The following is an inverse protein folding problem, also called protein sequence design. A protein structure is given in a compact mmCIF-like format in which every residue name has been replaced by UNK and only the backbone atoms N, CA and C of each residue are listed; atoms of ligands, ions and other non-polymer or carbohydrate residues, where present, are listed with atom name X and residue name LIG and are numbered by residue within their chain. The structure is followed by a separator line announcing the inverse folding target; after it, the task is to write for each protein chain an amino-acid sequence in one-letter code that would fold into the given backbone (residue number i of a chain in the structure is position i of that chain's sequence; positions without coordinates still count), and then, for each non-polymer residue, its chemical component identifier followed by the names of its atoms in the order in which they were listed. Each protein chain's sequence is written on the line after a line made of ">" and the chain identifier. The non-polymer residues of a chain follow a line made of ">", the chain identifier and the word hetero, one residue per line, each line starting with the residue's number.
data_IF_919504799117
#
_entry.id   IF_919504799117
#
_cell.length_a   1.000
_cell.length_b   1.000
_cell.length_c   1.000
_cell.angle_alpha   90.00
_cell.angle_beta   90.00
_cell.angle_gamma   90.00
#
_symmetry.space_group_name_H-M   'P 1'
#
loop_
_entity.id
_entity.type
_entity.pdbx_description
1 polymer ?
#
# COMPACT_ATOMS: atom_id res chain seq x y z
N UNK A 1 8.57 22.95 -8.88
CA UNK A 1 7.13 22.85 -8.92
C UNK A 1 6.95 21.37 -7.83
N UNK A 2 7.25 20.97 -7.22
CA UNK A 2 7.15 19.46 -6.51
C UNK A 2 5.69 19.81 -6.60
N UNK A 3 4.57 18.71 -7.47
CA UNK A 3 3.03 18.42 -6.56
C UNK A 3 3.47 17.32 -5.15
N UNK A 4 3.24 17.64 -4.13
CA UNK A 4 2.76 17.69 -3.00
C UNK A 4 1.45 16.63 -3.43
N UNK A 5 1.43 15.24 -3.46
CA UNK A 5 0.69 14.63 -3.26
C UNK A 5 -0.43 14.78 -1.80
N UNK A 6 -1.52 15.75 -1.92
CA UNK A 6 -2.54 15.21 -0.73
C UNK A 6 -2.67 14.24 -0.28
N UNK A 7 -2.07 13.38 0.82
CA UNK A 7 -2.68 12.65 1.23
C UNK A 7 -4.23 12.63 2.21
N UNK A 8 -5.37 12.56 1.94
CA UNK A 8 -6.52 12.71 2.24
C UNK A 8 -5.91 11.85 3.55
N UNK A 9 -6.18 13.16 5.00
CA UNK A 9 -5.99 12.95 6.08
C UNK A 9 -7.55 12.63 6.78
N UNK A 10 -8.51 11.36 6.07
CA UNK A 10 -9.51 10.94 6.93
C UNK A 10 -10.44 11.34 8.61
N UNK A 11 -10.24 12.35 8.61
CA UNK A 11 -10.38 13.35 9.78
C UNK A 11 -12.04 12.71 10.04
N UNK A 12 -12.56 12.08 10.52
CA UNK A 12 -14.02 11.83 11.22
C UNK A 12 -14.00 12.56 12.39
N UNK A 13 -14.84 13.32 13.32
CA UNK A 13 -15.26 13.82 14.74
C UNK A 13 -15.92 13.05 15.15
N UNK A 14 -15.35 13.05 16.66
CA UNK A 14 -16.33 12.44 17.63
C UNK A 14 -16.60 13.93 19.03
N UNK A 15 -17.65 13.76 19.40
CA UNK A 15 -18.35 14.28 20.30
C UNK A 15 -18.76 13.30 21.15
N UNK A 16 -18.35 13.22 22.58
CA UNK A 16 -18.97 12.71 23.51
C UNK A 16 -19.65 13.89 24.36
N UNK A 17 -20.84 13.22 24.54
CA UNK A 17 -22.05 13.56 25.42
C UNK A 17 -22.48 13.00 26.49
N UNK A 18 -21.59 12.37 27.38
CA UNK A 18 -22.61 11.77 28.32
C UNK A 18 -24.05 11.55 28.93
N UNK A 19 -24.35 10.31 28.17
CA UNK A 19 -26.05 10.29 29.13
C UNK A 19 -26.46 9.14 29.34
N UNK A 20 -26.16 9.34 30.90
CA UNK A 20 -27.22 7.98 31.84
C UNK A 20 -28.09 7.73 31.11
N UNK A 21 -28.51 6.58 31.02
CA UNK A 21 -29.85 6.22 30.96
C UNK A 21 -30.09 4.53 30.67
N UNK A 22 -30.89 4.14 31.49
CA UNK A 22 -31.76 3.26 32.07
C UNK A 22 -32.13 1.96 31.06
N UNK A 23 -32.22 0.93 31.20
CA UNK A 23 -32.62 -0.26 30.09
C UNK A 23 -34.59 0.03 30.17
N UNK A 24 -34.89 -0.16 28.69
CA UNK A 24 -36.01 -0.25 28.38
C UNK A 24 -36.15 -0.04 26.42
N UNK A 25 -36.71 -0.91 26.28
CA UNK A 25 -36.79 -1.96 24.55
C UNK A 25 -36.32 -0.46 23.40
N UNK A 26 -36.75 0.05 22.56
CA UNK A 26 -36.55 0.99 21.47
C UNK A 26 -37.76 1.96 21.41
N UNK A 27 -37.60 3.37 22.35
CA UNK A 27 -38.41 3.95 22.36
C UNK A 27 -38.49 4.67 20.82
N UNK A 28 -39.33 5.24 20.45
CA UNK A 28 -39.81 6.56 19.78
C UNK A 28 -38.23 7.49 19.63
N UNK A 29 -38.01 7.80 18.28
CA UNK A 29 -36.97 8.40 18.30
C UNK A 29 -37.45 9.73 18.97
N UNK A 30 -36.66 10.43 19.57
CA UNK A 30 -36.86 11.59 20.35
C UNK A 30 -36.87 12.75 19.22
N UNK A 31 -37.64 13.89 19.28
CA UNK A 31 -38.00 15.12 18.67
C UNK A 31 -36.20 15.69 17.84
N UNK A 32 -35.21 15.68 19.25
CA UNK A 32 -34.14 16.89 19.34
C UNK A 32 -33.25 15.33 18.15
N UNK A 33 -33.51 14.42 18.24
CA UNK A 33 -32.70 13.60 17.35
C UNK A 33 -33.03 12.87 15.96
N UNK A 34 -31.61 12.51 15.45
CA UNK A 34 -31.86 11.94 14.33
C UNK A 34 -32.23 10.64 13.92
N UNK A 35 -31.59 9.87 15.26
CA UNK A 35 -31.50 8.12 15.24
C UNK A 35 -31.17 7.44 16.40
N UNK A 36 -32.06 6.50 17.02
CA UNK A 36 -31.96 5.85 18.24
C UNK A 36 -30.86 4.25 17.85
N UNK A 37 -29.86 4.13 18.03
CA UNK A 37 -29.14 2.96 17.68
C UNK A 37 -28.59 2.40 19.47
N UNK A 38 -29.35 1.45 19.28
CA UNK A 38 -29.23 0.04 20.56
C UNK A 38 -30.03 1.08 21.66
N UNK A 39 -29.00 1.37 22.79
CA UNK A 39 -28.86 2.22 23.85
C UNK A 39 -28.60 3.78 24.19
N UNK A 40 -28.35 4.17 22.67
CA UNK A 40 -27.86 5.12 22.66
C UNK A 40 -28.20 5.86 21.52
N UNK A 41 -28.60 7.65 21.72
CA UNK A 41 -29.27 8.74 20.66
C UNK A 41 -28.03 9.32 20.03
N UNK A 42 -28.59 9.58 18.76
CA UNK A 42 -28.02 10.52 18.33
C UNK A 42 -28.91 11.80 17.63
N UNK A 43 -28.35 12.96 18.21
CA UNK A 43 -28.85 14.03 18.47
C UNK A 43 -28.82 14.56 16.75
N UNK A 44 -29.71 15.55 16.67
CA UNK A 44 -29.43 16.85 15.31
C UNK A 44 -28.60 17.67 15.44
N UNK A 45 -27.82 17.77 16.82
CA UNK A 45 -26.93 18.52 17.00
C UNK A 45 -25.34 17.81 16.32
N UNK A 46 -25.43 16.41 16.48
CA UNK A 46 -24.39 15.64 16.55
C UNK A 46 -23.73 15.26 15.05
N UNK A 47 -25.29 15.55 14.35
CA UNK A 47 -25.33 15.23 12.66
C UNK A 47 -25.11 16.40 12.48
N UNK A 48 -25.67 17.39 12.73
CA UNK A 48 -25.16 19.36 12.27
C UNK A 48 -23.57 19.23 12.40
N UNK A 49 -23.04 19.25 13.46
CA UNK A 49 -21.32 19.36 13.53
C UNK A 49 -20.61 18.26 12.27
N UNK A 50 -21.28 16.82 12.05
CA UNK A 50 -20.28 16.12 10.93
C UNK A 50 -20.73 16.87 9.41
N UNK A 51 -21.69 17.59 9.22
CA UNK A 51 -22.72 18.04 8.18
C UNK A 51 -21.96 19.53 7.95
N UNK A 52 -21.43 20.47 8.48
CA UNK A 52 -20.97 21.30 8.99
C UNK A 52 -19.66 21.21 8.50
N UNK A 53 -18.96 19.97 8.93
CA UNK A 53 -17.53 19.35 8.49
C UNK A 53 -17.23 19.33 7.34
N UNK A 54 -17.99 18.59 6.93
CA UNK A 54 -18.42 19.01 5.33
C UNK A 54 -18.36 19.73 4.45
N UNK A 55 -19.23 20.58 4.85
CA UNK A 55 -19.58 21.94 4.18
C UNK A 55 -18.21 22.65 4.03
N UNK A 56 -17.32 23.02 5.22
CA UNK A 56 -15.86 23.33 5.55
C UNK A 56 -14.91 22.77 4.70
N UNK A 57 -14.67 21.41 4.65
CA UNK A 57 -14.23 20.80 3.45
C UNK A 57 -14.32 21.00 2.34
N UNK A 58 -15.60 21.15 1.77
CA UNK A 58 -15.95 21.64 0.43
C UNK A 58 -15.86 22.96 -0.23
N UNK A 59 -15.60 23.89 1.18
CA UNK A 59 -14.85 25.66 0.94
C UNK A 59 -13.42 25.65 0.94
N UNK A 60 -12.96 24.92 1.31
CA UNK A 60 -11.40 24.78 1.43
C UNK A 60 -10.70 23.89 0.03
N UNK A 61 -12.12 23.06 -0.37
CA UNK A 61 -11.41 22.99 -2.21
C UNK A 61 -12.25 23.53 -2.87
N UNK A 62 -12.45 25.02 -2.35
CA UNK A 62 -13.05 26.11 -3.68
C UNK A 62 -14.38 25.68 -4.27
N UNK A 63 -14.96 24.57 -3.81
CA UNK A 63 -16.30 23.78 -4.76
C UNK A 63 -17.40 24.00 -3.83
N UNK A 64 -18.77 24.22 -4.37
CA UNK A 64 -20.00 24.68 -3.77
C UNK A 64 -20.31 23.88 -3.16
N UNK A 65 -21.11 23.73 -1.73
CA UNK A 65 -21.83 22.47 -1.13
C UNK A 65 -23.03 22.08 -1.97
N UNK A 66 -23.59 20.72 -1.90
CA UNK A 66 -24.25 20.43 -3.14
C UNK A 66 -25.69 21.34 -2.42
N UNK A 67 -26.43 21.55 -2.67
CA UNK A 67 -28.18 21.88 -2.58
C UNK A 67 -28.89 21.04 -1.49
N UNK A 68 -29.62 21.16 -0.54
CA UNK A 68 -30.65 20.48 0.13
C UNK A 68 -31.94 19.85 -1.12
N UNK A 69 -31.71 18.70 -1.10
CA UNK A 69 -33.10 18.05 -2.12
C UNK A 69 -32.10 17.79 -3.35
N UNK A 70 -30.67 17.98 -3.86
CA UNK A 70 -30.21 17.36 -4.80
C UNK A 70 -29.72 15.71 -4.24
N UNK A 71 -29.60 14.65 -5.34
CA UNK A 71 -28.81 13.41 -5.16
C UNK A 71 -28.00 13.32 -4.38
N UNK A 72 -26.94 14.19 -4.53
CA UNK A 72 -25.49 14.40 -4.15
C UNK A 72 -25.69 14.73 -2.87
N UNK A 73 -26.44 15.70 -2.04
CA UNK A 73 -26.82 16.07 -0.88
C UNK A 73 -27.65 14.93 -0.10
N UNK A 74 -28.36 14.20 -0.81
CA UNK A 74 -28.56 13.08 -0.21
C UNK A 74 -27.73 11.85 -0.03
N UNK A 75 -26.71 11.81 -0.59
CA UNK A 75 -25.87 10.77 -0.73
C UNK A 75 -25.00 11.17 0.75
N UNK A 76 -24.22 12.47 0.55
CA UNK A 76 -23.50 13.11 1.96
C UNK A 76 -24.39 12.87 3.00
N UNK A 77 -25.43 13.06 3.38
CA UNK A 77 -26.68 12.81 4.36
C UNK A 77 -26.75 11.20 4.63
N UNK A 78 -26.58 10.71 4.09
CA UNK A 78 -26.74 8.89 3.94
C UNK A 78 -24.98 8.50 4.75
N UNK A 79 -24.58 9.17 3.79
CA UNK A 79 -22.95 8.89 4.58
C UNK A 79 -22.62 9.51 5.65
N UNK A 80 -22.78 10.69 6.34
CA UNK A 80 -22.94 11.45 7.82
C UNK A 80 -24.29 10.31 8.59
N UNK A 81 -25.01 9.51 8.38
CA UNK A 81 -25.72 8.89 9.24
C UNK A 81 -25.34 7.45 9.38
N UNK A 82 -24.75 6.63 8.36
CA UNK A 82 -23.65 5.21 8.33
C UNK A 82 -22.52 5.71 8.93
N UNK A 83 -21.99 7.04 9.10
CA UNK A 83 -20.87 7.54 9.64
C UNK A 83 -21.07 7.88 11.27
N UNK A 84 -22.26 8.18 11.98
CA UNK A 84 -22.59 8.08 13.15
C UNK A 84 -23.00 6.93 13.68
N UNK A 85 -23.71 6.32 13.02
CA UNK A 85 -24.33 4.77 13.33
C UNK A 85 -23.07 3.76 14.04
N UNK A 86 -22.79 3.83 12.77
CA UNK A 86 -21.08 2.48 13.37
C UNK A 86 -20.34 3.35 13.74
N UNK A 87 -19.85 4.61 14.30
CA UNK A 87 -19.05 5.34 15.83
C UNK A 87 -20.13 4.97 16.42
N UNK A 88 -20.95 4.83 16.51
CA UNK A 88 -22.57 4.79 17.67
C UNK A 88 -21.97 2.68 18.48
N UNK A 89 -22.07 2.38 17.03
CA UNK A 89 -22.25 0.94 17.25
C UNK A 89 -20.75 0.51 18.11
N UNK A 90 -19.34 0.92 17.29
CA UNK A 90 -18.13 0.55 18.34
C UNK A 90 -17.73 1.12 18.81
N UNK A 91 -19.02 1.96 19.97
CA UNK A 91 -18.55 2.70 20.98
C UNK A 91 -19.14 1.83 22.08
N UNK A 92 -20.71 1.56 21.85
CA UNK A 92 -21.28 0.75 22.58
C UNK A 92 -20.62 -0.82 22.85
N UNK A 93 -19.94 -0.88 21.43
CA UNK A 93 -19.25 -2.38 21.30
C UNK A 93 -18.03 -2.14 22.37
N UNK A 94 -17.46 -1.13 22.58
CA UNK A 94 -16.34 -0.96 23.02
C UNK A 94 -16.87 -0.70 24.70
N UNK A 95 -17.88 -0.48 25.00
CA UNK A 95 -18.02 -0.59 26.43
C UNK A 95 -17.76 -2.05 26.88
N UNK A 96 -19.00 -2.70 25.80
CA UNK A 96 -19.36 -4.32 26.46
C UNK A 96 -17.86 -5.32 26.05
N UNK A 97 -16.87 -5.07 25.51
CA UNK A 97 -15.13 -5.36 25.44
C UNK A 97 -14.32 -4.81 26.54
N UNK A 98 -14.72 -3.69 27.28
CA UNK A 98 -13.92 -3.21 28.51
C UNK A 98 -12.44 -2.53 27.49
N UNK A 99 -13.38 -1.89 26.37
CA UNK A 99 -12.24 -1.08 25.45
C UNK A 99 -12.21 0.09 25.97
N UNK A 100 -10.65 0.69 26.56
CA UNK A 100 -10.59 2.12 26.34
C UNK A 100 -9.47 2.60 25.87
N UNK A 101 -9.85 3.76 25.47
CA UNK A 101 -9.06 4.92 24.44
C UNK A 101 -8.81 5.97 25.78
N UNK A 102 -7.49 6.08 25.94
CA UNK A 102 -7.26 7.51 26.94
C UNK A 102 -7.03 8.40 26.32
N UNK A 103 -7.28 10.12 26.90
CA UNK A 103 -6.16 11.10 25.84
C UNK A 103 -4.97 10.90 25.34
N UNK A 104 -4.45 10.48 26.60
CA UNK A 104 -2.28 10.11 25.95
C UNK A 104 -2.54 9.37 25.01
N UNK A 105 -3.34 8.40 24.66
CA UNK A 105 -3.51 7.43 23.71
C UNK A 105 -3.59 8.22 22.20
N UNK A 106 -4.49 9.20 22.46
CA UNK A 106 -4.56 10.15 21.07
C UNK A 106 -3.94 11.17 20.79
N UNK A 107 -2.93 11.35 21.99
CA UNK A 107 -2.08 12.19 21.79
C UNK A 107 -0.72 12.24 21.48
N UNK A 108 -0.32 10.83 21.49
CA UNK A 108 0.55 10.00 21.52
C UNK A 108 0.70 9.62 19.58
N UNK A 109 -0.51 9.00 19.63
CA UNK A 109 -0.79 8.52 17.92
C UNK A 109 -0.92 10.00 17.05
N UNK A 110 -0.98 10.81 17.47
CA UNK A 110 -1.37 12.49 16.77
C UNK A 110 0.49 13.13 16.66
N UNK A 111 0.94 12.73 17.65
CA UNK A 111 2.59 12.98 17.69
C UNK A 111 3.34 12.05 16.50
N UNK A 112 2.76 10.68 16.87
CA UNK A 112 3.14 10.14 15.27
C UNK A 112 2.96 10.46 14.29
N UNK A 113 1.71 10.63 13.91
CA UNK A 113 1.17 11.25 12.52
C UNK A 113 2.20 12.55 12.19
N UNK A 114 2.18 13.25 13.26
CA UNK A 114 2.90 14.48 12.80
C UNK A 114 4.60 14.56 12.48
N UNK A 115 5.18 13.62 13.28
CA UNK A 115 6.10 13.11 13.01
C UNK A 115 6.67 12.79 11.38
N UNK A 116 5.62 11.48 11.26
CA UNK A 116 5.32 10.91 10.02
C UNK A 116 5.07 11.72 8.61
N UNK A 117 4.58 12.52 8.51
CA UNK A 117 3.71 13.26 7.65
C UNK A 117 4.54 14.76 7.22
N UNK A 118 4.85 15.22 8.42
CA UNK A 118 5.63 16.84 8.67
C UNK A 118 7.15 16.48 9.05
N UNK A 119 7.53 15.44 9.86
CA UNK A 119 9.17 15.15 10.38
C UNK A 119 9.97 15.01 8.82
N UNK A 120 9.66 14.44 7.94
CA UNK A 120 10.69 13.47 7.00
C UNK A 120 11.20 14.85 6.61
N UNK A 121 12.85 14.40 6.38
CA UNK A 121 13.64 15.28 5.42
C UNK A 121 14.43 15.08 4.64
N UNK A 122 14.52 15.59 3.26
CA UNK A 122 15.06 14.46 2.04
C UNK A 122 16.90 14.22 3.04
N UNK A 123 17.10 13.58 2.09
CA UNK A 123 18.71 12.76 2.54
C UNK A 123 19.55 14.41 2.66
N UNK A 124 20.70 14.16 3.62
CA UNK A 124 21.19 15.50 3.95
C UNK A 124 20.68 17.21 4.16
N UNK A 125 19.51 16.93 4.95
CA UNK A 125 18.58 17.64 5.51
C UNK A 125 18.53 17.89 6.80
N UNK A 126 18.99 18.84 7.53
CA UNK A 126 18.39 18.62 8.98
C UNK A 126 17.11 18.42 9.25
N UNK A 127 16.87 17.77 10.25
CA UNK A 127 15.33 17.04 11.20
C UNK A 127 14.47 18.49 11.07
N UNK A 128 13.52 18.89 10.81
CA UNK A 128 12.23 20.23 11.10
C UNK A 128 12.52 19.73 13.04
N UNK A 129 12.18 21.29 13.45
CA UNK A 129 11.74 21.48 15.02
C UNK A 129 10.36 21.20 15.08
N UNK A 130 10.47 20.87 16.06
CA UNK A 130 8.64 20.10 16.92
C UNK A 130 7.73 21.76 16.36
N UNK A 131 8.50 23.11 16.64
CA UNK A 131 7.31 24.17 16.09
C UNK A 131 6.99 24.61 14.40
N UNK A 132 8.07 24.10 13.51
CA UNK A 132 8.09 23.72 11.73
C UNK A 132 6.91 22.78 11.83
N UNK A 133 6.94 21.27 12.23
CA UNK A 133 6.03 20.59 12.28
C UNK A 133 5.16 20.93 12.84
N UNK A 134 4.76 21.83 13.86
CA UNK A 134 3.30 22.36 14.44
C UNK A 134 2.80 23.36 13.04
N UNK A 135 3.60 24.07 12.50
CA UNK A 135 3.19 25.11 11.75
C UNK A 135 2.78 24.19 10.64
N UNK A 136 3.31 23.26 10.24
CA UNK A 136 3.33 22.64 9.02
C UNK A 136 1.46 21.69 8.82
N UNK A 137 1.78 21.19 10.13
CA UNK A 137 -0.31 20.34 10.81
C UNK A 137 -0.95 21.78 10.71
N UNK A 138 -1.02 22.95 11.74
CA UNK A 138 -1.93 23.63 11.31
C UNK A 138 -2.00 24.11 9.96
N UNK A 139 -1.52 24.42 9.06
CA UNK A 139 -1.46 24.81 7.86
C UNK A 139 -2.16 23.80 6.85
N UNK A 140 -2.00 22.48 6.81
CA UNK A 140 -2.46 21.27 6.49
C UNK A 140 -3.99 21.28 6.77
N UNK A 141 -4.19 21.50 8.52
CA UNK A 141 -5.55 21.40 9.35
C UNK A 141 -6.56 22.60 7.79
N UNK A 142 -6.08 23.67 8.16
CA UNK A 142 -7.00 24.80 7.13
C UNK A 142 -7.13 24.74 6.22
N UNK A 143 -5.90 24.04 5.30
CA UNK A 143 -6.22 23.77 3.91
C UNK A 143 -7.38 22.61 3.64
N UNK A 144 -7.29 22.06 4.49
CA UNK A 144 -8.87 20.87 4.42
C UNK A 144 -10.03 21.51 5.31
N UNK A 145 -9.89 22.27 5.69
CA UNK A 145 -11.45 22.95 6.59
C UNK A 145 -11.82 21.89 7.77
N UNK A 146 -10.18 21.60 8.19
CA UNK A 146 -10.48 20.94 9.69
C UNK A 146 -9.87 21.63 11.09
N UNK A 147 -10.38 21.16 11.91
CA UNK A 147 -9.80 21.48 13.53
C UNK A 147 -8.83 20.30 14.03
N UNK A 148 -8.08 20.86 14.99
CA UNK A 148 -7.68 20.09 16.14
C UNK A 148 -8.23 18.90 16.40
N UNK A 149 -9.78 19.27 17.10
CA UNK A 149 -10.77 18.30 17.47
C UNK A 149 -11.35 17.27 16.34
N UNK A 150 -11.54 17.76 15.21
CA UNK A 150 -11.79 16.43 14.22
C UNK A 150 -11.02 15.64 13.74
N UNK A 151 -9.13 16.31 13.88
CA UNK A 151 -8.51 15.23 13.63
C UNK A 151 -7.96 14.11 15.19
N UNK A 152 -8.26 14.48 16.66
CA UNK A 152 -8.07 14.17 17.70
C UNK A 152 -9.53 13.12 17.70
N UNK A 153 -10.52 13.32 17.59
CA UNK A 153 -12.08 12.76 17.92
C UNK A 153 -11.92 11.51 16.17
N UNK A 154 -11.45 11.49 15.48
CA UNK A 154 -10.88 10.49 14.22
C UNK A 154 -10.02 9.45 14.74
N UNK A 155 -9.01 10.10 15.57
CA UNK A 155 -7.42 9.16 16.02
C UNK A 155 -8.76 8.42 16.77
N UNK A 156 -8.99 9.02 17.99
CA UNK A 156 -9.94 8.27 19.30
C UNK A 156 -11.11 7.21 18.28
N UNK A 157 -11.71 7.52 17.35
CA UNK A 157 -12.61 6.03 17.07
C UNK A 157 -11.76 5.43 16.48
N UNK A 158 -10.34 5.36 15.45
CA UNK A 158 -9.43 4.51 14.83
C UNK A 158 -9.07 3.25 15.90
N UNK A 159 -8.05 4.55 16.92
CA UNK A 159 -8.09 3.44 17.98
C UNK A 159 -8.96 2.63 18.75
N UNK A 160 -9.82 3.31 19.12
CA UNK A 160 -11.12 2.10 19.34
C UNK A 160 -11.44 1.12 18.66
N UNK A 161 -11.42 0.97 17.07
CA UNK A 161 -11.50 0.24 16.61
C UNK A 161 -10.61 -1.05 16.20
N UNK A 162 -9.21 -0.04 16.36
CA UNK A 162 -7.91 -1.15 16.28
C UNK A 162 -7.95 -1.94 17.61
N UNK A 163 -8.23 -1.40 18.66
CA UNK A 163 -8.49 -2.41 20.10
C UNK A 163 -9.36 -3.04 20.42
N UNK A 164 -10.76 -2.83 19.39
CA UNK A 164 -11.96 -3.68 19.09
C UNK A 164 -11.28 -4.71 18.41
N UNK A 165 -10.46 -4.55 17.19
CA UNK A 165 -10.51 -5.49 16.44
C UNK A 165 -8.83 -6.56 16.83
N UNK A 166 -7.97 -6.26 18.11
CA UNK A 166 -7.05 -6.72 18.75
C UNK A 166 -7.88 -8.01 19.59
N UNK A 167 -9.11 -7.16 20.39
CA UNK A 167 -9.91 -7.59 21.81
C UNK A 167 -9.76 -9.15 20.68
N UNK A 168 -10.96 -9.08 19.58
CA UNK A 168 -11.89 -10.09 19.02
C UNK A 168 -10.79 -10.53 18.45
N UNK A 169 -9.62 -10.59 17.95
CA UNK A 169 -8.62 -11.35 17.40
C UNK A 169 -7.39 -12.09 17.83
N UNK A 170 -7.70 -11.84 19.43
CA UNK A 170 -6.58 -12.34 20.15
C UNK A 170 -6.24 -13.49 20.38
N UNK A 171 -7.34 -14.56 20.05
CA UNK A 171 -7.43 -16.08 20.39
C UNK A 171 -7.10 -16.82 18.86
N UNK A 172 -7.29 -15.58 17.37
CA UNK A 172 -6.46 -16.37 16.30
C UNK A 172 -5.34 -16.54 16.10
N UNK A 173 -4.92 -18.34 15.69
CA UNK A 173 -3.37 -18.63 15.86
C UNK A 173 -3.01 -19.94 14.68
N UNK A 174 -2.35 -19.85 14.15
CA UNK A 174 -2.20 -20.32 13.00
C UNK A 174 -0.40 -22.01 13.85
N UNK A 175 -1.02 -22.98 13.51
CA UNK A 175 -0.69 -23.84 13.66
C UNK A 175 0.48 -23.78 12.82
N UNK A 176 1.52 -25.15 13.12
CA UNK A 176 3.04 -25.39 12.42
C UNK A 176 2.08 -26.22 11.29
N UNK A 177 1.29 -27.06 11.60
CA UNK A 177 0.65 -28.55 11.01
C UNK A 177 -0.06 -27.34 9.79
N UNK A 178 -1.40 -26.30 10.32
CA UNK A 178 -1.99 -25.32 9.22
C UNK A 178 -1.09 -24.39 7.98
N UNK A 179 0.21 -23.95 8.61
CA UNK A 179 1.02 -23.37 7.89
C UNK A 179 1.81 -24.60 6.94
N UNK A 180 2.20 -25.84 7.33
CA UNK A 180 2.57 -27.15 6.25
C UNK A 180 1.31 -27.51 5.36
N UNK A 181 0.42 -27.27 5.75
CA UNK A 181 -0.82 -27.78 4.94
C UNK A 181 -1.57 -26.43 3.69
N UNK A 182 -1.29 -25.08 4.07
CA UNK A 182 -1.26 -24.23 3.37
C UNK A 182 0.11 -24.19 2.13
N UNK A 183 1.20 -24.52 2.81
CA UNK A 183 2.38 -24.86 1.77
C UNK A 183 1.88 -25.75 0.86
N UNK A 184 1.81 -26.82 1.66
CA UNK A 184 1.35 -28.12 0.58
C UNK A 184 0.41 -28.11 -0.88
N UNK A 185 -0.50 -27.26 -0.86
CA UNK A 185 -1.65 -26.77 -1.24
C UNK A 185 -0.96 -25.64 -2.46
N UNK A 186 -0.35 -24.86 -2.14
CA UNK A 186 0.19 -23.50 -2.56
C UNK A 186 1.81 -24.25 -3.05
N UNK A 187 2.23 -25.09 -3.30
CA UNK A 187 3.53 -25.89 -3.52
C UNK A 187 3.98 -24.71 -4.82
N UNK A 188 3.21 -24.85 -5.94
CA UNK A 188 3.75 -23.60 -7.02
C UNK A 188 4.07 -21.74 -6.73
N UNK A 189 3.43 -21.61 -6.06
CA UNK A 189 4.04 -20.34 -5.23
C UNK A 189 5.62 -20.37 -4.40
N UNK A 190 5.94 -21.60 -4.36
CA UNK A 190 7.13 -21.55 -3.51
C UNK A 190 7.98 -22.51 -4.58
N UNK A 191 7.96 -22.34 -5.56
CA UNK A 191 9.28 -22.75 -6.89
C UNK A 191 9.87 -21.83 -7.21
N UNK A 192 11.07 -22.05 -7.21
CA UNK A 192 12.15 -21.60 -8.15
C UNK A 192 12.37 -21.93 -9.51
N UNK A 193 12.14 -20.89 -10.30
CA UNK A 193 11.69 -21.32 -11.75
C UNK A 193 13.21 -22.28 -12.37
N UNK A 194 13.72 -22.63 -13.15
CA UNK A 194 14.93 -23.29 -13.76
C UNK A 194 15.93 -22.01 -14.19
N UNK A 195 17.06 -21.77 -14.39
CA UNK A 195 17.60 -20.35 -14.72
C UNK A 195 18.65 -21.32 -15.86
N UNK A 196 18.89 -20.34 -16.72
CA UNK A 196 19.62 -21.68 -18.00
C UNK A 196 21.28 -21.17 -17.85
N UNK A 197 21.94 -21.56 -18.27
CA UNK A 197 23.19 -21.37 -18.24
C UNK A 197 23.81 -19.64 -19.22
N UNK A 198 23.69 -18.86 -17.91
CA UNK A 198 23.55 -17.42 -18.70
C UNK A 198 25.42 -16.69 -18.02
N UNK A 199 25.45 -15.44 -18.86
CA UNK A 199 26.53 -15.09 -18.75
C UNK A 199 26.88 -13.47 -19.01
N UNK A 200 27.21 -12.41 -17.81
CA UNK A 200 27.20 -11.15 -18.27
C UNK A 200 28.23 -10.70 -19.24
N UNK A 201 28.09 -10.00 -19.81
CA UNK A 201 28.56 -9.39 -20.87
C UNK A 201 28.53 -8.40 -20.95
N UNK A 202 29.52 -7.56 -21.61
CA UNK A 202 29.41 -5.98 -22.90
C UNK A 202 29.48 -6.08 -24.03
N UNK A 203 29.23 -5.31 -25.47
CA UNK A 203 29.62 -5.45 -26.37
C UNK A 203 29.36 -4.00 -26.94
N UNK A 204 30.19 -3.81 -27.86
CA UNK A 204 29.98 -2.85 -29.22
C UNK A 204 29.72 -3.80 -30.19
N UNK A 205 28.81 -2.91 -31.18
CA UNK A 205 28.33 -3.61 -32.35
C UNK A 205 28.29 -2.44 -33.33
N UNK A 206 29.12 -2.86 -34.44
CA UNK A 206 29.58 -1.65 -35.11
C UNK A 206 29.09 -2.39 -36.84
N UNK A 207 28.82 -1.74 -37.49
CA UNK A 207 28.69 -2.30 -39.53
C UNK A 207 29.47 -2.82 -40.15
N UNK A 208 31.15 -2.35 -40.01
CA UNK A 208 32.41 -3.01 -40.53
C UNK A 208 33.53 -3.65 -39.86
N UNK A 209 33.94 -4.41 -40.06
CA UNK A 209 35.49 -5.30 -39.65
C UNK A 209 36.12 -4.19 -39.40
N UNK A 210 36.66 -3.35 -40.11
CA UNK A 210 37.67 -2.13 -39.57
C UNK A 210 37.49 -1.71 -38.82
N UNK A 211 36.25 -1.35 -38.57
CA UNK A 211 35.54 -0.41 -37.13
C UNK A 211 36.05 -1.19 -36.14
N UNK A 212 35.46 -2.49 -36.13
CA UNK A 212 35.63 -2.92 -35.17
C UNK A 212 36.92 -3.67 -35.10
N UNK A 213 37.92 -3.77 -35.89
CA UNK A 213 38.90 -4.39 -35.25
C UNK A 213 39.70 -2.87 -34.66
N UNK A 214 39.77 -1.90 -35.12
CA UNK A 214 40.49 -0.33 -34.51
C UNK A 214 39.64 -0.22 -33.44
N UNK A 215 38.13 -0.36 -32.96
CA UNK A 215 37.77 -0.71 -31.53
C UNK A 215 38.42 -1.66 -30.70
N UNK A 216 38.77 -2.70 -31.01
CA UNK A 216 39.55 -4.00 -30.52
C UNK A 216 40.98 -3.67 -30.15
N UNK A 217 41.51 -2.68 -30.87
CA UNK A 217 43.12 -2.70 -30.70
C UNK A 217 43.13 -1.01 -29.71
N UNK A 218 42.22 -0.30 -29.79
CA UNK A 218 41.75 0.72 -28.45
C UNK A 218 41.75 -0.04 -27.08
N UNK A 219 40.39 -0.53 -27.17
CA UNK A 219 40.40 -1.45 -25.98
C UNK A 219 41.64 -2.55 -25.08
N UNK A 220 42.10 -2.98 -26.35
CA UNK A 220 43.44 -3.96 -25.49
C UNK A 220 44.72 -2.64 -25.71
N UNK A 221 44.27 -1.59 -26.17
CA UNK A 221 45.08 -0.24 -25.62
C UNK A 221 45.10 0.42 -23.91
N UNK A 222 43.77 -0.33 -22.95
CA UNK A 222 43.50 0.38 -22.49
C UNK A 222 42.18 1.04 -22.44
N UNK A 223 41.80 1.56 -23.46
CA UNK A 223 40.50 2.48 -23.36
C UNK A 223 39.47 2.23 -23.03
N UNK A 224 38.50 3.35 -22.43
CA UNK A 224 36.88 2.83 -21.33
C UNK A 224 36.03 1.99 -22.60
N UNK A 225 35.91 1.07 -22.09
CA UNK A 225 34.77 0.38 -23.14
C UNK A 225 33.40 0.94 -23.16
N UNK A 226 32.72 1.59 -22.16
CA UNK A 226 31.82 2.50 -21.82
C UNK A 226 31.78 3.63 -22.79
N UNK A 227 33.20 4.23 -22.58
CA UNK A 227 33.01 5.42 -23.86
C UNK A 227 32.85 5.04 -25.28
N UNK A 228 33.74 3.90 -25.55
CA UNK A 228 33.64 3.49 -27.20
C UNK A 228 32.65 2.98 -27.19
N UNK A 229 31.77 2.31 -26.65
CA UNK A 229 30.58 1.70 -26.36
C UNK A 229 29.20 2.91 -26.65
N UNK A 230 29.54 4.11 -26.35
CA UNK A 230 28.20 4.99 -25.98
C UNK A 230 28.69 5.63 -27.20
N UNK A 231 29.93 5.78 -28.00
CA UNK A 231 30.56 6.79 -29.08
C UNK A 231 30.18 5.91 -30.35
N UNK A 232 30.35 4.69 -30.52
CA UNK A 232 30.63 4.19 -31.37
C UNK A 232 29.64 2.69 -31.98
N UNK A 233 28.91 2.16 -30.82
CA UNK A 233 28.08 1.10 -30.77
C UNK A 233 26.96 1.41 -31.53
N UNK A 234 26.23 0.71 -32.72
CA UNK A 234 24.64 0.91 -33.06
C UNK A 234 23.79 0.31 -32.12
N UNK A 235 23.99 -0.77 -31.14
CA UNK A 235 23.40 -1.58 -30.31
C UNK A 235 22.87 -0.58 -29.03
N UNK A 236 21.63 -0.64 -29.21
CA UNK A 236 20.64 0.27 -28.11
C UNK A 236 21.09 0.01 -26.47
N UNK A 237 21.70 -1.49 -26.26
CA UNK A 237 22.88 -1.30 -24.87
C UNK A 237 24.08 -0.34 -24.24
N UNK A 238 24.34 0.32 -25.81
CA UNK A 238 25.22 1.45 -25.84
C UNK A 238 24.93 2.53 -24.42
N UNK A 239 23.86 3.02 -24.04
CA UNK A 239 23.56 4.06 -23.21
C UNK A 239 23.88 3.16 -21.53
N UNK A 240 23.68 1.93 -21.92
CA UNK A 240 24.25 1.23 -20.53
C UNK A 240 26.07 0.50 -20.42
N UNK A 241 26.53 1.43 -21.15
CA UNK A 241 28.03 0.63 -21.86
C UNK A 241 28.31 -0.64 -22.60
N UNK A 242 27.21 -0.87 -23.13
CA UNK A 242 26.93 -1.78 -23.81
C UNK A 242 26.84 -3.57 -23.36
N UNK A 243 26.30 -3.44 -21.84
CA UNK A 243 26.00 -4.11 -20.99
C UNK A 243 24.78 -4.62 -20.96
N UNK A 244 24.78 -6.83 -21.01
CA UNK A 244 23.94 -7.43 -21.10
C UNK A 244 24.00 -8.71 -20.52
N UNK A 245 23.01 -9.19 -20.19
CA UNK A 245 22.99 -11.04 -19.70
C UNK A 245 22.63 -11.71 -20.85
N UNK A 246 23.31 -12.54 -21.53
CA UNK A 246 23.14 -13.82 -22.39
C UNK A 246 23.07 -14.91 -21.60
N UNK A 247 21.88 -15.89 -22.13
CA UNK A 247 21.47 -16.96 -22.04
C UNK A 247 21.63 -18.16 -22.99
N UNK A 248 22.33 -19.15 -22.44
CA UNK A 248 21.72 -20.29 -23.65
C UNK A 248 20.48 -20.53 -24.37
N UNK A 249 19.22 -20.63 -23.22
CA UNK A 249 17.96 -20.53 -23.36
C UNK A 249 17.43 -19.26 -23.08
N UNK A 250 16.14 -19.26 -23.84
CA UNK A 250 15.07 -18.57 -23.22
C UNK A 250 14.32 -18.68 -22.14
N UNK A 251 14.30 -18.71 -20.95
CA UNK A 251 13.48 -18.32 -20.25
C UNK A 251 12.45 -17.54 -19.39
N UNK A 252 12.08 -17.76 -18.59
CA UNK A 252 10.91 -16.54 -17.73
C UNK A 252 12.13 -15.67 -16.64
N UNK A 253 12.74 -16.50 -16.82
CA UNK A 253 14.38 -15.52 -16.05
C UNK A 253 15.50 -14.84 -17.15
N UNK A 254 15.60 -15.59 -17.83
CA UNK A 254 16.45 -14.67 -18.81
C UNK A 254 15.69 -14.90 -20.36
N UNK A 255 15.80 -13.74 -20.40
CA UNK A 255 14.55 -13.60 -22.06
C UNK A 255 15.63 -13.34 -23.23
N UNK A 256 17.07 -12.56 -23.21
CA UNK A 256 17.77 -12.51 -23.87
C UNK A 256 18.24 -13.36 -24.64
N UNK A 257 18.68 -14.36 -26.00
CA UNK A 257 18.97 -15.50 -26.68
C UNK A 257 19.65 -14.52 -27.64
N UNK A 258 21.05 -14.63 -28.15
CA UNK A 258 21.45 -14.14 -28.65
C UNK A 258 21.91 -15.10 -29.99
N UNK A 259 22.74 -14.32 -31.42
CA UNK A 259 23.09 -15.34 -32.69
C UNK A 259 24.20 -16.40 -31.75
N UNK A 260 23.75 -17.55 -32.47
CA UNK A 260 25.40 -18.68 -32.78
C UNK A 260 26.48 -17.91 -32.84
N UNK A 261 26.79 -17.45 -33.33
CA UNK A 261 28.31 -16.82 -33.19
C UNK A 261 28.47 -15.97 -31.78
N UNK A 262 27.89 -15.07 -31.62
CA UNK A 262 28.21 -14.55 -30.40
C UNK A 262 27.87 -15.23 -29.26
N UNK A 263 27.04 -15.92 -29.05
CA UNK A 263 26.83 -16.91 -27.81
C UNK A 263 28.12 -17.51 -28.09
N UNK A 264 28.61 -18.18 -28.52
CA UNK A 264 29.73 -19.07 -29.05
C UNK A 264 30.96 -18.15 -28.37
N UNK A 265 31.49 -17.19 -28.56
CA UNK A 265 32.25 -16.28 -28.20
C UNK A 265 31.88 -16.30 -26.98
N UNK A 266 30.98 -15.38 -26.46
CA UNK A 266 30.68 -14.78 -25.14
C UNK A 266 30.75 -16.09 -23.86
N UNK A 267 30.44 -17.25 -23.98
CA UNK A 267 30.64 -18.23 -23.10
C UNK A 267 32.29 -19.01 -23.27
N UNK A 268 32.62 -19.05 -23.78
CA UNK A 268 34.18 -19.00 -24.63
C UNK A 268 35.12 -18.18 -23.74
N UNK A 269 35.02 -17.06 -23.67
CA UNK A 269 36.26 -15.95 -23.05
C UNK A 269 36.85 -16.39 -21.23
N UNK A 270 37.29 -15.46 -21.09
CA UNK A 270 37.86 -15.78 -19.67
C UNK A 270 36.92 -13.93 -18.75
N UNK A 271 37.04 -14.33 -17.85
CA UNK A 271 36.70 -13.15 -17.40
C UNK A 271 37.22 -11.95 -17.59
N UNK A 272 37.15 -10.80 -17.94
CA UNK A 272 37.80 -9.76 -18.31
C UNK A 272 38.36 -9.83 -19.53
N UNK A 273 38.14 -10.96 -20.14
CA UNK A 273 38.57 -10.90 -21.67
C UNK A 273 38.00 -10.29 -22.66
N UNK A 274 38.42 -9.67 -23.64
CA UNK A 274 37.80 -9.01 -24.71
C UNK A 274 38.16 -9.85 -25.98
N UNK A 275 37.15 -10.19 -26.52
CA UNK A 275 37.17 -10.99 -28.14
C UNK A 275 38.06 -10.04 -29.29
N UNK A 276 38.85 -10.81 -29.82
CA UNK A 276 38.43 -10.32 -31.49
C UNK A 276 36.75 -10.26 -32.00
N UNK A 277 36.78 -9.35 -33.31
CA UNK A 277 35.89 -8.85 -34.17
C UNK A 277 34.84 -9.98 -34.15
N UNK A 278 33.59 -9.95 -33.85
CA UNK A 278 33.37 -11.38 -34.49
C UNK A 278 31.89 -11.17 -35.10
N UNK A 279 31.63 -12.02 -36.11
CA UNK A 279 30.56 -11.39 -37.08
C UNK A 279 29.54 -12.02 -37.09
N UNK A 280 27.86 -11.45 -36.89
CA UNK A 280 26.81 -11.87 -37.39
C UNK A 280 26.21 -11.37 -38.36
N UNK A 281 24.98 -11.67 -38.44
CA UNK A 281 23.83 -11.12 -39.25
C UNK A 281 23.42 -9.47 -38.91
N UNK A 282 24.07 -9.15 -37.43
CA UNK A 282 23.85 -7.54 -37.09
C UNK A 282 24.91 -6.51 -37.53
N UNK A 283 25.98 -7.19 -37.74
CA UNK A 283 27.64 -6.61 -38.22
C UNK A 283 28.71 -7.36 -37.44
N UNK A 284 29.62 -6.35 -36.48
CA UNK A 284 30.66 -6.98 -36.33
C UNK A 284 30.73 -6.75 -34.53
N UNK A 285 30.88 -7.01 -33.61
CA UNK A 285 30.76 -7.52 -32.28
C UNK A 285 32.07 -7.42 -31.63
N UNK A 286 32.44 -6.58 -30.68
CA UNK A 286 33.55 -6.66 -29.68
C UNK A 286 33.30 -6.94 -28.11
N UNK A 287 33.13 -8.13 -27.63
CA UNK A 287 32.59 -8.45 -26.67
C UNK A 287 33.40 -8.61 -25.76
N UNK A 288 33.05 -8.30 -24.35
CA UNK A 288 33.60 -8.52 -23.10
C UNK A 288 33.23 -9.39 -22.01
N UNK A 289 33.52 -10.76 -21.66
CA UNK A 289 32.94 -10.74 -20.23
C UNK A 289 33.31 -10.14 -19.05
N UNK A 290 32.13 -9.97 -18.67
CA UNK A 290 32.14 -9.48 -17.15
C UNK A 290 32.34 -10.14 -15.72
N UNK A 291 32.35 -11.34 -16.00
CA UNK A 291 32.20 -12.35 -14.96
C UNK A 291 32.42 -13.80 -15.31
N UNK A 292 32.37 -14.86 -14.58
CA UNK A 292 32.82 -16.19 -15.12
C UNK A 292 30.96 -16.46 -15.34
N UNK A 293 30.94 -17.57 -15.87
CA UNK A 293 29.56 -18.29 -16.81
C UNK A 293 28.95 -18.99 -14.99
N UNK A 294 27.59 -18.46 -15.47
CA UNK A 294 26.85 -18.61 -13.98
C UNK A 294 26.01 -20.14 -14.43
N UNK A 295 26.15 -21.08 -13.98
CA UNK A 295 25.64 -22.40 -14.83
C UNK A 295 24.03 -22.39 -14.67
N UNK A 296 23.45 -23.61 -15.45
CA UNK A 296 22.71 -23.54 -15.44
C UNK A 296 21.66 -24.24 -14.01
N UNK A 297 20.61 -23.84 -13.18
CA UNK A 297 20.22 -23.51 -12.14
C UNK A 297 18.69 -24.93 -12.39
N UNK A 298 18.67 -26.20 -12.27
CA UNK A 298 17.54 -26.62 -12.01
C UNK A 298 16.04 -26.35 -11.32
N UNK A 299 14.51 -26.33 -11.70
CA UNK A 299 13.51 -26.05 -10.90
C UNK A 299 13.73 -26.55 -9.78
N UNK A 300 13.58 -25.62 -8.66
CA UNK A 300 13.76 -26.31 -7.17
C UNK A 300 12.72 -25.66 -6.34
N UNK A 301 11.92 -26.56 -5.26
CA UNK A 301 10.99 -25.66 -4.22
C UNK A 301 12.41 -25.07 -3.10
N UNK A 302 11.77 -23.59 -2.74
CA UNK A 302 11.67 -23.68 -1.67
C UNK A 302 11.49 -24.46 -0.42
N UNK A 303 12.37 -24.87 0.52
CA UNK A 303 11.91 -25.77 1.32
C UNK A 303 10.71 -24.94 2.51
N UNK A 304 9.96 -26.07 3.18
CA UNK A 304 9.12 -25.38 4.09
C UNK A 304 9.51 -24.64 5.31
N UNK A 305 10.67 -25.00 5.66
CA UNK A 305 11.22 -24.26 6.58
C UNK A 305 11.77 -23.07 6.77
N UNK A 306 12.13 -22.77 5.29
CA UNK A 306 12.57 -21.27 4.79
C UNK A 306 11.34 -20.52 5.05
N UNK A 307 10.19 -20.94 4.65
CA UNK A 307 8.99 -19.75 4.14
C UNK A 307 8.21 -20.01 5.68
N UNK A 308 8.00 -20.98 6.18
CA UNK A 308 7.05 -21.20 7.59
C UNK A 308 6.41 -20.06 8.48
N UNK A 309 7.27 -19.08 8.82
CA UNK A 309 7.69 -17.70 9.07
C UNK A 309 6.67 -16.79 8.66
N UNK A 310 7.07 -16.44 7.03
CA UNK A 310 6.10 -15.96 6.75
C UNK A 310 4.83 -16.62 6.31
N UNK A 311 4.48 -17.74 5.86
CA UNK A 311 3.20 -18.10 5.73
C UNK A 311 2.49 -17.91 6.85
N UNK A 312 2.83 -18.63 8.41
CA UNK A 312 2.34 -18.25 9.12
C UNK A 312 1.80 -16.92 9.52
N UNK A 313 2.51 -15.91 9.39
CA UNK A 313 2.03 -14.46 9.39
C UNK A 313 0.98 -13.95 8.59
N UNK A 314 1.49 -14.27 7.10
CA UNK A 314 0.41 -13.84 6.06
C UNK A 314 -1.12 -14.80 6.82
N UNK A 315 -0.99 -15.79 6.86
CA UNK A 315 -2.13 -16.58 7.74
C UNK A 315 -2.77 -16.47 8.90
N UNK A 316 -2.28 -15.75 10.04
CA UNK A 316 -2.59 -15.09 11.07
C UNK A 316 -3.03 -13.75 10.45
N UNK A 317 -2.76 -13.00 9.64
CA UNK A 317 -2.86 -11.50 9.39
C UNK A 317 -4.48 -12.21 8.70
N UNK A 318 -4.64 -12.80 7.57
CA UNK A 318 -5.76 -13.44 6.76
C UNK A 318 -6.75 -13.58 7.84
N UNK A 319 -6.82 -14.63 8.54
CA UNK A 319 -7.79 -14.94 9.44
C UNK A 319 -8.28 -14.11 10.54
N UNK A 320 -7.29 -13.46 10.93
CA UNK A 320 -7.99 -12.16 11.62
C UNK A 320 -8.43 -10.91 10.83
N UNK A 321 -8.69 -11.19 9.65
CA UNK A 321 -9.44 -9.99 8.89
C UNK A 321 -10.52 -10.68 8.91
N UNK A 322 -10.61 -11.99 8.28
CA UNK A 322 -11.77 -13.48 8.61
C UNK A 322 -12.84 -12.64 9.46
N UNK A 323 -12.19 -12.79 10.41
CA UNK A 323 -12.65 -13.22 11.92
C UNK A 323 -13.11 -11.69 12.52
N UNK A 324 -12.44 -10.69 12.23
CA UNK A 324 -13.09 -9.59 12.23
C UNK A 324 -13.96 -8.86 11.70
N UNK A 325 -14.17 -9.37 10.38
CA UNK A 325 -15.00 -8.98 9.32
C UNK A 325 -16.60 -9.90 9.83
N UNK A 326 -15.97 -11.03 10.12
CA UNK A 326 -17.18 -12.09 10.52
C UNK A 326 -18.12 -11.31 11.98
N UNK A 327 -16.92 -10.57 12.60
CA UNK A 327 -17.81 -10.12 14.12
C UNK A 327 -18.39 -8.74 13.95
N UNK A 328 -18.08 -7.81 13.08
CA UNK A 328 -18.40 -6.57 12.41
C UNK A 328 -19.94 -6.67 11.97
N UNK A 329 -20.06 -7.88 11.12
CA UNK A 329 -20.81 -8.36 10.01
C UNK A 329 -22.16 -9.11 11.55
N UNK A 330 -22.25 -9.27 11.96
CA UNK A 330 -22.93 -10.49 12.99
C UNK A 330 -22.88 -8.98 14.03
N UNK A 331 -22.18 -8.12 14.52
CA UNK A 331 -22.54 -6.82 15.19
C UNK A 331 -23.30 -5.95 14.16
N UNK A 332 -23.15 -4.97 13.30
CA UNK A 332 -24.02 -4.76 12.18
C UNK A 332 -25.35 -5.51 12.33
N UNK A 333 -25.60 -6.73 11.90
CA UNK A 333 -27.00 -7.70 12.36
C UNK A 333 -27.51 -7.54 13.88
N UNK A 334 -27.34 -7.31 14.36
CA UNK A 334 -27.63 -7.42 15.87
C UNK A 334 -28.04 -5.85 15.98
N UNK A 335 -27.30 -4.66 15.88
CA UNK A 335 -27.55 -3.35 15.97
C UNK A 335 -28.83 -3.06 14.94
N UNK A 336 -28.92 -3.37 13.61
CA UNK A 336 -29.68 -3.13 12.66
C UNK A 336 -31.20 -3.58 13.09
N UNK A 337 -31.62 -4.11 13.91
CA UNK A 337 -32.74 -4.90 14.72
C UNK A 337 -33.19 -3.62 15.43
N UNK A 338 -31.64 -2.95 16.27
CA UNK A 338 -32.27 -2.15 17.96
C UNK A 338 -31.82 -0.52 16.93
N UNK A 339 -31.81 -0.62 15.59
CA UNK A 339 -31.59 1.06 15.28
C UNK A 339 -33.03 1.54 14.31
N UNK A 340 -33.03 2.71 14.83
CA UNK A 340 -34.70 3.47 14.57
C UNK A 340 -34.23 4.83 14.18
N UNK A 341 -34.46 5.38 13.00
CA UNK A 341 -34.28 6.78 12.28
C UNK A 341 -35.33 7.85 12.51
N UNK A 342 -35.37 8.93 12.69
CA UNK A 342 -36.20 9.73 12.42
C UNK A 342 -36.74 10.18 10.86
N UNK A 343 -37.92 10.14 10.65
CA UNK A 343 -38.49 10.27 9.68
C UNK A 343 -37.40 11.35 8.36
N UNK A 344 -36.75 11.30 7.03
CA UNK A 344 -36.07 11.77 6.39
C UNK A 344 -34.31 11.72 6.74
N UNK A 345 -34.20 10.99 7.66
CA UNK A 345 -32.61 10.76 8.07
C UNK A 345 -32.40 8.70 7.76
N UNK A 346 -33.51 8.30 7.25
CA UNK A 346 -33.14 6.87 7.12
C UNK A 346 -31.96 6.40 6.02
N UNK A 347 -31.40 5.74 6.03
CA UNK A 347 -30.44 5.47 4.83
C UNK A 347 -31.14 5.38 3.37
N UNK A 348 -30.99 5.19 2.05
CA UNK A 348 -31.81 4.92 1.45
C UNK A 348 -31.79 3.19 0.91
N UNK A 349 -32.76 2.83 0.91
CA UNK A 349 -33.39 1.50 0.48
C UNK A 349 -32.40 0.43 -0.36
N UNK A 350 -31.19 1.26 -1.28
CA UNK A 350 -31.00 0.22 -2.31
C UNK A 350 -29.05 0.16 -1.61
N UNK A 351 -28.94 -0.09 -0.30
CA UNK A 351 -27.34 -0.18 0.28
C UNK A 351 -27.65 -1.64 1.07
N UNK A 352 -28.14 -2.04 1.16
CA UNK A 352 -28.23 -3.18 1.73
C UNK A 352 -27.41 -4.20 0.27
N UNK A 353 -26.55 -4.16 0.40
CA UNK A 353 -25.13 -5.15 -0.66
C UNK A 353 -25.96 -6.71 0.22
N UNK A 354 -26.28 -7.46 -0.58
CA UNK A 354 -25.85 -8.80 -0.50
C UNK A 354 -24.78 -9.29 -1.49
N UNK A 355 -24.18 -9.36 -0.43
CA UNK A 355 -22.88 -10.16 -0.88
C UNK A 355 -22.89 -11.41 -0.58
N UNK A 356 -23.36 -12.25 -1.28
CA UNK A 356 -23.15 -13.97 -1.34
C UNK A 356 -22.20 -14.20 -0.97
#
# INVERSE_FOLDING_TARGET
>A
MKHFRLVPILAFVALFVAACGGSSGPKSVPSDAVAVVGNDTISKAQFAVVLAQAQRSYRAQHKAFPKPGSATYGTIRAQIMQFLVERDEYSQKAKDLGVTVSDKDVQDRLNQIKQQYFGATNPGQKPKSQAEIEKLYQEQLKAQGLTDKDVTDGIRSQLIREKISQKVTDNVKVSDSDAKKYYDQHKAQYEQPAQPESRDVRHILVKSQAKAEAIYNQLKGGADFSKLALKYSIDPSKTSGGRLTVCKQRTVTCQLKTVAPFEKVAFSLKTNEISKPVHTQFGWHVIQALGPVNPAKQKSEIPFGQVKAAIKQTQVQQKKQDAFNKWWNDTKKEFSKKTKYQAGYEPPASQTSTTG
#
